data_IF_476063881006
#
_entry.id   IF_476063881006
#
_cell.length_a   1.000
_cell.length_b   1.000
_cell.length_c   1.000
_cell.angle_alpha   90.00
_cell.angle_beta   90.00
_cell.angle_gamma   90.00
#
_symmetry.space_group_name_H-M   'P 1'
#
loop_
_entity.id
_entity.type
_entity.pdbx_description
1 polymer ?
#
# COMPACT_ATOMS: atom_id res chain seq x y z
N UNK A 1 -14.83 10.87 6.48
CA UNK A 1 -13.48 11.61 5.95
C UNK A 1 -12.32 10.45 6.43
N UNK A 2 -12.11 9.74 6.88
CA UNK A 2 -10.62 9.20 6.93
C UNK A 2 -10.29 8.93 4.93
N UNK A 3 -11.21 8.54 4.10
CA UNK A 3 -10.53 8.66 2.70
C UNK A 3 -10.48 9.70 2.11
N UNK A 4 -10.33 10.92 2.61
CA UNK A 4 -10.36 12.45 1.92
C UNK A 4 -8.27 12.75 2.53
N UNK A 5 -8.29 12.29 3.84
CA UNK A 5 -7.17 12.41 4.63
C UNK A 5 -5.89 11.04 3.13
N UNK A 6 -6.11 10.04 3.28
CA UNK A 6 -5.81 9.38 2.54
C UNK A 6 -5.54 9.91 1.18
N UNK A 7 -6.32 10.17 0.26
CA UNK A 7 -5.66 11.24 -0.61
C UNK A 7 -5.34 12.03 -0.92
N UNK A 8 -5.45 12.96 0.25
CA UNK A 8 -4.04 14.15 0.74
C UNK A 8 -3.01 13.20 0.74
N UNK A 9 -2.99 12.62 1.59
CA UNK A 9 -1.56 11.87 2.09
C UNK A 9 -0.81 11.58 0.31
N UNK A 10 -1.26 10.64 -0.46
CA UNK A 10 -0.99 9.87 -1.66
C UNK A 10 -0.54 11.25 -2.39
N UNK A 11 -1.52 12.23 -2.77
CA UNK A 11 -1.45 13.51 -3.50
C UNK A 11 0.26 14.38 -3.16
N UNK A 12 0.37 14.34 -1.22
CA UNK A 12 1.47 15.08 -0.82
C UNK A 12 2.65 14.39 -1.21
N UNK A 13 2.49 12.50 -1.20
CA UNK A 13 3.63 12.18 -1.51
C UNK A 13 3.96 12.21 -2.51
N UNK A 14 3.43 12.26 -3.53
CA UNK A 14 3.94 12.07 -4.88
C UNK A 14 3.83 12.98 -5.33
N UNK A 15 3.61 14.49 -4.63
CA UNK A 15 4.26 15.83 -5.24
C UNK A 15 6.00 16.01 -4.78
N UNK A 16 6.19 15.48 -3.66
CA UNK A 16 7.41 14.95 -2.68
C UNK A 16 8.48 14.68 -3.13
N UNK A 17 8.11 13.57 -4.03
CA UNK A 17 8.81 12.44 -4.32
C UNK A 17 9.22 13.20 -5.68
N UNK A 18 8.04 13.47 -6.22
CA UNK A 18 8.06 14.04 -8.02
C UNK A 18 9.31 15.36 -7.80
N UNK A 19 9.41 15.77 -7.10
CA UNK A 19 10.23 17.09 -6.96
C UNK A 19 11.48 17.12 -6.58
N UNK A 20 11.74 15.58 -5.60
CA UNK A 20 13.22 14.54 -5.07
C UNK A 20 13.59 14.10 -6.34
N UNK A 21 12.80 13.71 -7.79
CA UNK A 21 12.91 12.86 -8.87
C UNK A 21 13.30 11.16 -8.22
N UNK A 22 12.31 11.17 -7.60
CA UNK A 22 12.65 10.16 -6.38
C UNK A 22 11.50 9.15 -7.40
N UNK A 23 11.28 8.72 -8.39
CA UNK A 23 9.85 8.27 -8.91
C UNK A 23 9.62 6.90 -8.65
N UNK A 24 10.76 6.17 -8.48
CA UNK A 24 11.16 4.76 -8.32
C UNK A 24 10.10 4.22 -6.98
N UNK A 25 10.23 5.57 -5.62
CA UNK A 25 9.58 5.25 -4.44
C UNK A 25 8.38 5.90 -4.75
N UNK A 26 7.60 6.30 -6.11
CA UNK A 26 5.98 6.40 -5.87
C UNK A 26 5.15 5.19 -5.56
N UNK A 27 5.46 3.95 -6.30
CA UNK A 27 4.56 2.92 -6.21
C UNK A 27 4.59 2.31 -4.43
N UNK A 28 5.61 2.16 -4.04
CA UNK A 28 5.43 1.48 -2.40
C UNK A 28 5.47 2.72 -1.85
N UNK A 29 5.37 3.76 -1.28
CA UNK A 29 4.81 5.17 -0.98
C UNK A 29 3.38 5.10 -0.95
N UNK A 30 2.98 4.76 -2.26
CA UNK A 30 1.48 5.18 -2.10
C UNK A 30 1.01 4.13 -1.78
N UNK A 31 1.27 2.65 -2.27
CA UNK A 31 1.58 1.03 -1.01
C UNK A 31 1.36 1.62 0.46
N UNK A 32 2.31 2.06 1.15
CA UNK A 32 2.13 2.11 2.37
C UNK A 32 1.26 2.93 2.92
N UNK A 33 0.97 4.25 2.38
CA UNK A 33 -0.34 5.15 2.64
C UNK A 33 -1.59 4.26 2.52
N UNK A 34 -1.42 3.67 2.08
CA UNK A 34 -2.99 2.91 1.71
C UNK A 34 -3.00 1.46 2.77
N UNK A 35 -1.91 1.06 3.35
CA UNK A 35 -1.70 -0.40 4.06
C UNK A 35 -1.72 0.51 5.87
N UNK A 36 -1.22 2.15 5.63
CA UNK A 36 -1.44 2.44 6.99
C UNK A 36 -2.76 3.09 7.05
N UNK A 37 -3.94 3.17 6.25
CA UNK A 37 -4.81 3.39 6.20
C UNK A 37 -5.81 2.36 6.08
N UNK A 38 -5.98 1.23 6.29
CA UNK A 38 -6.09 0.02 6.30
C UNK A 38 -6.41 -0.30 7.99
N UNK A 39 -5.31 0.00 8.49
CA UNK A 39 -5.30 -0.53 10.04
C UNK A 39 -6.35 0.36 10.76
N UNK A 40 -6.82 1.53 10.47
CA UNK A 40 -7.69 2.46 11.23
C UNK A 40 -8.66 2.22 11.42
N UNK A 41 -9.03 1.87 9.75
CA UNK A 41 -10.60 1.31 9.50
C UNK A 41 -11.13 0.27 10.25
N UNK A 42 -9.98 -1.01 10.56
CA UNK A 42 -9.91 -2.16 10.82
C UNK A 42 -10.63 -1.92 12.89
N UNK A 43 -10.00 -1.00 13.19
CA UNK A 43 -10.48 -0.82 14.46
C UNK A 43 -12.22 -0.11 15.08
N UNK A 44 -12.16 0.92 13.42
CA UNK A 44 -13.45 1.75 13.51
C UNK A 44 -14.57 0.74 12.86
N UNK A 45 -14.55 -0.56 12.59
CA UNK A 45 -15.27 -1.60 11.61
C UNK A 45 -15.29 -2.92 12.53
N UNK A 46 -14.60 -3.24 13.28
CA UNK A 46 -13.96 -4.41 14.39
C UNK A 46 -14.10 -5.13 13.48
N UNK A 47 -13.63 -4.76 12.19
CA UNK A 47 -13.54 -6.37 11.24
C UNK A 47 -12.10 -6.69 11.14
N UNK A 48 -11.36 -8.07 12.11
CA UNK A 48 -10.39 -8.36 11.73
C UNK A 48 -9.26 -8.07 10.20
N UNK A 49 -10.68 -8.75 9.58
CA UNK A 49 -9.68 -8.76 7.94
C UNK A 49 -8.72 -7.91 7.37
N UNK A 50 -9.62 -6.91 8.09
CA UNK A 50 -8.45 -5.08 7.65
C UNK A 50 -7.76 -5.21 7.94
N UNK A 51 -7.54 -5.48 9.12
CA UNK A 51 -5.99 -5.73 9.76
C UNK A 51 -4.59 -6.28 9.36
N UNK A 52 -5.20 -7.14 8.89
CA UNK A 52 -4.48 -8.30 7.86
C UNK A 52 -4.13 -7.69 6.54
N UNK A 53 -5.16 -7.20 6.08
CA UNK A 53 -4.92 -6.34 4.66
C UNK A 53 -3.58 -5.43 4.59
N UNK A 54 -3.95 -4.69 5.86
CA UNK A 54 -3.47 -3.68 5.92
C UNK A 54 -1.93 -3.82 6.20
N UNK A 55 -1.56 -4.63 7.11
CA UNK A 55 0.06 -5.37 7.71
C UNK A 55 0.39 -5.86 6.10
N UNK A 56 -0.30 -6.62 5.57
CA UNK A 56 0.29 -7.23 4.87
C UNK A 56 0.87 -6.27 3.19
N UNK A 57 -0.56 -5.24 2.89
CA UNK A 57 0.53 -3.67 2.50
C UNK A 57 1.41 -3.33 2.48
N UNK A 58 1.46 -2.96 3.80
CA UNK A 58 2.52 -2.53 4.65
C UNK A 58 4.39 -3.15 4.39
N UNK A 59 3.98 -4.35 4.61
CA UNK A 59 4.87 -5.77 3.99
C UNK A 59 5.24 -5.11 2.74
N UNK A 60 4.45 -5.39 1.93
CA UNK A 60 4.57 -5.52 0.41
C UNK A 60 5.24 -3.96 -0.03
N UNK A 61 4.72 -2.89 0.66
CA UNK A 61 5.72 -1.54 0.58
C UNK A 61 6.53 -1.76 0.90
N UNK A 62 7.40 -1.80 2.27
CA UNK A 62 8.42 -2.29 2.83
C UNK A 62 9.86 -2.74 1.97
N UNK A 63 8.83 -3.67 1.22
CA UNK A 63 9.71 -4.70 -0.10
C UNK A 63 9.92 -4.09 -1.08
N UNK A 64 9.27 -2.98 -1.34
CA UNK A 64 9.47 -2.20 -2.83
C UNK A 64 10.11 -1.53 -2.03
N UNK A 65 10.08 -0.65 -1.15
CA UNK A 65 11.36 0.19 -0.89
C UNK A 65 12.86 -0.46 -0.65
N UNK A 66 12.58 -1.52 0.03
CA UNK A 66 13.95 -2.79 0.30
C UNK A 66 14.64 -3.05 -1.11
N UNK A 67 13.63 -3.31 -2.10
CA UNK A 67 13.95 -3.62 -3.39
C UNK A 67 15.05 -2.41 -4.14
N UNK A 68 14.60 -0.76 -4.13
CA UNK A 68 15.01 0.59 -4.31
C UNK A 68 16.19 0.36 -3.62
N UNK A 69 16.47 0.15 -2.49
CA UNK A 69 17.88 0.86 -1.31
C UNK A 69 18.81 -0.31 -2.23
N UNK A 70 18.72 -1.84 -2.91
CA UNK A 70 19.51 -2.79 -3.36
C UNK A 70 19.74 -2.22 -4.86
N UNK A 71 19.27 -1.03 -5.12
CA UNK A 71 19.05 -0.88 -6.32
C UNK A 71 18.91 -1.51 -8.09
N UNK A 72 17.42 -2.39 -7.29
CA UNK A 72 16.35 -3.17 -8.44
C UNK A 72 16.36 -1.77 -9.70
N UNK A 73 15.35 -2.77 -10.25
CA UNK A 73 14.97 -1.98 -11.83
C UNK A 73 13.61 -1.26 -11.43
N UNK A 74 13.01 -0.30 -12.41
CA UNK A 74 11.95 0.61 -11.83
C UNK A 74 11.01 -0.15 -12.27
N UNK A 75 10.84 -1.63 -13.41
CA UNK A 75 9.82 -2.25 -13.60
C UNK A 75 9.91 -3.32 -12.64
N UNK A 76 10.63 -4.13 -11.99
CA UNK A 76 11.00 -4.54 -11.24
C UNK A 76 10.09 -4.32 -9.42
N UNK A 77 10.29 -3.23 -9.40
CA UNK A 77 9.96 -2.38 -7.65
C UNK A 77 8.23 -2.41 -8.05
N UNK A 78 8.26 -1.75 -9.60
CA UNK A 78 6.60 -1.51 -10.14
C UNK A 78 5.78 -3.15 -10.11
N UNK A 79 6.40 -4.38 -10.56
CA UNK A 79 5.84 -5.39 -10.57
C UNK A 79 5.39 -5.77 -8.99
N UNK A 80 6.78 -6.23 -8.32
CA UNK A 80 6.68 -6.60 -6.91
C UNK A 80 5.57 -5.47 -5.97
N UNK A 81 5.31 -4.32 -5.79
CA UNK A 81 4.58 -3.63 -5.06
C UNK A 81 2.91 -3.89 -5.77
N UNK A 82 3.18 -3.99 -7.09
CA UNK A 82 1.53 -3.90 -7.75
C UNK A 82 1.27 -5.15 -7.51
N UNK A 83 1.75 -6.37 -7.73
CA UNK A 83 0.91 -8.04 -7.53
C UNK A 83 0.98 -7.89 -6.58
N UNK A 84 1.96 -7.65 -5.38
CA UNK A 84 1.70 -7.71 -3.86
C UNK A 84 0.87 -6.76 -3.73
N UNK A 85 0.35 -5.93 -3.85
CA UNK A 85 -0.81 -5.26 -3.53
C UNK A 85 -2.16 -6.06 -4.39
N UNK A 86 -2.20 -6.18 -4.77
CA UNK A 86 -3.33 -6.98 -6.16
C UNK A 86 -3.67 -8.04 -5.35
N UNK A 87 -2.44 -9.30 -4.70
CA UNK A 87 -3.10 -10.56 -4.22
C UNK A 87 -3.57 -10.08 -3.12
N UNK A 88 -3.23 -9.11 -1.80
CA UNK A 88 -3.48 -9.13 -0.74
C UNK A 88 -5.18 -8.06 -1.18
N UNK A 89 -4.95 -7.14 -1.94
CA UNK A 89 -6.41 -6.81 -2.16
C UNK A 89 -7.39 -8.02 -2.60
N UNK A 90 -6.85 -8.67 -3.63
CA UNK A 90 -8.15 -9.48 -3.70
C UNK A 90 -8.30 -10.60 -2.80
N UNK A 91 -7.32 -11.34 -2.38
CA UNK A 91 -7.45 -12.67 -1.20
C UNK A 91 -8.23 -11.80 0.28
N UNK A 92 -8.04 -10.74 0.13
CA UNK A 92 -8.43 -9.94 1.36
C UNK A 92 -10.53 -10.29 0.77
N UNK A 93 -10.51 -9.56 -0.31
CA UNK A 93 -12.19 -9.65 -0.95
C UNK A 93 -12.14 -11.06 -0.88
N UNK A 94 -11.97 -11.85 -1.33
CA UNK A 94 -12.15 -12.98 -1.46
C UNK A 94 -13.26 -13.48 -0.20
N UNK A 95 -11.80 -13.35 1.12
CA UNK A 95 -12.37 -13.72 2.09
C UNK A 95 -13.38 -13.06 2.74
N UNK A 96 -13.66 -12.09 2.53
CA UNK A 96 -14.63 -10.87 2.84
C UNK A 96 -16.11 -11.59 2.45
N UNK A 97 -15.77 -11.78 0.90
CA UNK A 97 -17.15 -12.11 -0.04
C UNK A 97 -17.30 -13.80 0.83
N UNK A 98 -16.57 -14.92 1.06
CA UNK A 98 -17.08 -15.91 1.55
C UNK A 98 -17.28 -16.11 3.20
N UNK A 99 -17.31 -14.97 3.69
CA UNK A 99 -18.11 -14.57 4.86
C UNK A 99 -19.34 -14.33 4.94
N UNK A 100 -20.02 -14.61 3.64
CA UNK A 100 -21.56 -14.46 3.84
C UNK A 100 -22.32 -15.83 3.32
#
# INVERSE_FOLDING_TARGET
>A
MINAAQTVAIVAAVMVLGRLGAWILVPPAVCLIVGLHFLPLAGVFGQPPYRWAGLLLVVVALAGIAACAVGAAQGTVRALVGAGAALVLWGTALRVAGQR
#
